data_IF_108519794218
#
_entry.id   IF_108519794218
#
_cell.length_a   1.000
_cell.length_b   1.000
_cell.length_c   1.000
_cell.angle_alpha   90.00
_cell.angle_beta   90.00
_cell.angle_gamma   90.00
#
_symmetry.space_group_name_H-M   'P 1'
#
loop_
_entity.id
_entity.type
_entity.pdbx_description
1 polymer ?
#
# COMPACT_ATOMS: atom_id res chain seq x y z
N UNK A 1 6.68 29.50 -27.36
CA UNK A 1 6.12 28.21 -27.34
C UNK A 1 7.36 27.44 -27.42
N UNK A 2 8.07 26.71 -26.18
CA UNK A 2 9.63 25.89 -25.92
C UNK A 2 8.72 24.68 -25.74
N UNK A 3 8.84 23.48 -26.41
CA UNK A 3 8.74 21.88 -26.28
C UNK A 3 9.79 21.50 -24.81
N UNK A 4 8.98 21.15 -24.33
CA UNK A 4 9.48 20.57 -22.85
C UNK A 4 9.49 18.98 -23.52
N UNK A 5 10.33 18.65 -23.57
CA UNK A 5 10.27 17.19 -24.25
C UNK A 5 10.30 16.14 -22.68
N UNK A 6 9.78 15.92 -22.23
CA UNK A 6 9.45 15.18 -21.39
C UNK A 6 9.83 13.73 -21.93
N UNK A 7 11.40 13.06 -21.68
CA UNK A 7 11.46 11.82 -21.74
C UNK A 7 10.93 11.75 -20.64
N UNK A 8 10.05 10.50 -20.55
CA UNK A 8 9.85 9.16 -19.05
C UNK A 8 11.01 8.83 -18.70
N UNK A 9 11.80 9.25 -17.68
CA UNK A 9 12.83 8.70 -16.85
C UNK A 9 12.48 6.94 -16.18
N UNK A 10 12.51 5.83 -16.80
CA UNK A 10 12.27 4.69 -16.67
C UNK A 10 12.33 4.71 -14.71
N UNK A 11 11.41 4.16 -14.24
CA UNK A 11 11.36 2.94 -12.87
C UNK A 11 12.70 2.09 -12.23
N UNK A 12 13.64 2.60 -11.77
CA UNK A 12 14.76 2.32 -10.94
C UNK A 12 14.41 1.52 -9.66
N UNK A 13 14.95 0.61 -9.36
CA UNK A 13 15.19 -0.74 -10.15
C UNK A 13 14.04 -1.65 -9.85
N UNK A 14 13.11 -2.45 -10.68
CA UNK A 14 12.45 -3.52 -10.72
C UNK A 14 13.39 -4.50 -9.60
N UNK A 15 13.10 -5.05 -8.50
CA UNK A 15 13.26 -6.23 -7.76
C UNK A 15 12.78 -7.19 -8.61
N UNK A 16 13.64 -7.53 -9.78
CA UNK A 16 13.50 -9.12 -10.35
C UNK A 16 13.69 -10.05 -8.86
N UNK A 17 12.73 -10.72 -8.91
CA UNK A 17 12.30 -11.57 -8.06
C UNK A 17 12.62 -13.01 -9.18
N UNK A 18 13.29 -13.62 -8.57
CA UNK A 18 13.32 -15.19 -9.46
C UNK A 18 12.65 -15.58 -9.24
N UNK A 19 11.58 -15.93 -9.85
CA UNK A 19 10.49 -16.74 -9.74
C UNK A 19 11.07 -18.51 -9.62
N UNK A 20 11.59 -18.94 -8.69
CA UNK A 20 12.30 -20.81 -8.46
C UNK A 20 10.63 -21.05 -7.83
N UNK A 21 10.06 -21.45 -8.76
CA UNK A 21 8.53 -22.61 -8.55
C UNK A 21 8.74 -23.10 -6.95
N UNK A 22 7.77 -22.99 -6.31
CA UNK A 22 7.19 -23.76 -5.34
C UNK A 22 5.97 -23.97 -5.73
N UNK A 23 6.26 -25.30 -5.66
CA UNK A 23 5.13 -26.12 -6.84
C UNK A 23 3.68 -25.91 -6.28
N UNK A 24 3.02 -25.69 -7.36
CA UNK A 24 1.32 -25.46 -7.14
C UNK A 24 1.11 -27.04 -6.50
N UNK A 25 1.08 -26.92 -5.11
CA UNK A 25 0.25 -28.25 -4.59
C UNK A 25 -1.41 -27.50 -4.60
N UNK A 26 -1.98 -27.68 -5.14
CA UNK A 26 -3.62 -27.01 -5.32
C UNK A 26 -4.20 -28.20 -4.70
N UNK A 27 -4.74 -28.54 -3.49
CA UNK A 27 -5.38 -29.42 -2.72
C UNK A 27 -6.31 -29.17 -3.26
N UNK A 28 -7.10 -29.83 -3.87
CA UNK A 28 -8.71 -30.01 -4.03
C UNK A 28 -8.82 -30.05 -2.54
N UNK A 29 -9.62 -28.69 -2.37
CA UNK A 29 -10.62 -28.85 -1.47
C UNK A 29 -11.99 -29.67 -1.75
N UNK A 30 -12.35 -30.28 -1.53
CA UNK A 30 -13.60 -31.47 -1.64
C UNK A 30 -14.69 -30.23 -1.59
N UNK A 31 -15.66 -30.24 -2.69
CA UNK A 31 -16.85 -29.62 -2.83
C UNK A 31 -17.84 -30.49 -1.49
N UNK A 32 -17.46 -30.25 -0.55
CA UNK A 32 -19.08 -30.66 0.29
C UNK A 32 -20.29 -29.75 -0.20
N UNK A 33 -21.25 -30.41 -0.66
CA UNK A 33 -22.43 -29.97 -1.39
C UNK A 33 -23.43 -30.02 0.51
N UNK A 34 -23.33 -28.65 0.68
CA UNK A 34 -24.75 -28.68 1.99
C UNK A 34 -25.70 -28.18 1.10
N UNK A 35 -26.48 -28.90 0.97
CA UNK A 35 -28.12 -29.32 0.82
C UNK A 35 -29.10 -28.31 1.96
N UNK A 36 -28.92 -26.62 1.54
CA UNK A 36 -30.04 -25.92 2.14
C UNK A 36 -29.72 -24.50 1.72
N UNK A 37 -30.05 -23.85 0.70
CA UNK A 37 -30.15 -22.47 -0.21
C UNK A 37 -29.62 -21.01 0.92
N UNK A 38 -28.62 -20.91 1.19
CA UNK A 38 -27.96 -19.77 1.94
C UNK A 38 -26.70 -19.73 1.36
N UNK A 39 -26.56 -18.95 -0.07
CA UNK A 39 -25.23 -18.01 -0.50
C UNK A 39 -24.47 -17.59 0.87
N UNK A 40 -23.50 -18.43 1.36
CA UNK A 40 -22.81 -17.21 1.79
C UNK A 40 -21.68 -15.93 1.38
N UNK A 41 -22.57 -14.78 1.72
CA UNK A 41 -21.56 -13.55 0.93
C UNK A 41 -19.92 -13.81 1.28
N UNK A 42 -19.38 -14.61 2.19
CA UNK A 42 -17.92 -14.72 2.14
C UNK A 42 -17.51 -15.75 1.61
N UNK A 43 -18.29 -16.75 0.68
CA UNK A 43 -17.55 -17.33 -0.04
C UNK A 43 -17.30 -16.51 -1.53
N UNK A 44 -17.79 -15.75 -1.71
CA UNK A 44 -17.67 -14.92 -3.03
C UNK A 44 -16.68 -14.41 -3.01
N UNK A 45 -16.32 -13.39 -1.80
CA UNK A 45 -15.16 -12.74 -1.22
C UNK A 45 -14.17 -13.73 -1.22
N UNK A 46 -13.91 -14.40 -0.86
CA UNK A 46 -12.58 -15.11 -0.57
C UNK A 46 -12.01 -15.62 -2.44
N UNK A 47 -13.23 -16.32 -3.00
CA UNK A 47 -12.68 -16.29 -4.68
C UNK A 47 -11.98 -14.83 -5.37
N UNK A 48 -12.39 -13.39 -4.49
CA UNK A 48 -12.05 -11.99 -5.28
C UNK A 48 -10.53 -12.10 -5.10
N UNK A 49 -9.79 -11.68 -5.99
CA UNK A 49 -8.62 -11.11 -5.74
C UNK A 49 -8.50 -9.23 -5.58
N UNK A 50 -7.85 -9.24 -4.42
CA UNK A 50 -8.05 -7.91 -4.09
C UNK A 50 -6.39 -7.45 -4.01
N UNK A 51 -6.15 -6.40 -4.33
CA UNK A 51 -4.82 -5.26 -5.23
C UNK A 51 -4.98 -4.14 -3.94
N UNK A 52 -4.14 -3.51 -3.74
CA UNK A 52 -4.18 -2.81 -2.61
C UNK A 52 -2.57 -1.95 -2.61
N UNK A 53 -2.72 -0.58 -2.48
CA UNK A 53 -1.26 0.07 -3.13
C UNK A 53 -1.24 0.54 -1.23
N UNK A 54 0.01 0.81 -0.73
CA UNK A 54 0.66 1.26 0.29
C UNK A 54 1.44 2.75 -0.21
N UNK A 55 1.14 3.44 0.31
CA UNK A 55 2.74 4.74 0.29
C UNK A 55 2.95 5.55 1.56
N UNK A 56 4.08 5.81 1.24
CA UNK A 56 5.15 5.97 2.50
C UNK A 56 5.25 7.49 2.09
N UNK A 57 4.68 8.78 2.40
CA UNK A 57 5.08 10.37 2.22
C UNK A 57 6.70 10.28 2.06
N UNK A 58 7.21 10.73 1.23
CA UNK A 58 8.59 11.83 1.35
C UNK A 58 8.73 12.85 0.15
N UNK A 59 8.91 13.73 0.53
CA UNK A 59 9.32 14.87 -0.50
C UNK A 59 10.17 14.55 -1.57
N UNK A 60 11.56 14.03 -1.18
CA UNK A 60 12.89 13.33 -1.92
C UNK A 60 12.63 12.33 -2.66
N UNK A 61 11.89 11.63 -1.34
CA UNK A 61 11.34 9.97 -2.17
C UNK A 61 10.16 9.47 -0.94
N UNK A 62 9.55 8.84 -2.32
CA UNK A 62 8.29 8.57 -1.90
C UNK A 62 8.27 7.10 -1.82
N UNK A 63 7.99 6.08 -0.72
CA UNK A 63 7.98 4.74 -0.65
C UNK A 63 6.31 4.38 -1.35
N UNK A 64 5.99 3.18 -1.64
CA UNK A 64 5.32 2.51 -2.72
C UNK A 64 5.41 1.02 -2.42
N UNK A 65 4.15 0.10 -2.07
CA UNK A 65 4.18 -1.15 -2.08
C UNK A 65 3.04 -1.77 -2.60
N UNK A 66 2.77 -2.76 -3.16
CA UNK A 66 1.60 -2.93 -3.91
C UNK A 66 1.32 -4.47 -3.54
N UNK A 67 0.14 -4.87 -2.91
CA UNK A 67 0.16 -6.26 -2.32
C UNK A 67 -0.97 -7.22 -2.74
N UNK A 68 -1.12 -8.15 -3.46
CA UNK A 68 -2.33 -8.86 -3.49
C UNK A 68 -3.02 -9.81 -2.44
N UNK A 69 -4.21 -9.74 -2.27
CA UNK A 69 -4.85 -10.92 -1.15
C UNK A 69 -5.92 -11.39 -2.14
N UNK A 70 -5.68 -12.55 -2.28
CA UNK A 70 -6.52 -13.65 -2.47
C UNK A 70 -6.97 -14.52 -1.54
N UNK A 71 -8.05 -15.18 -1.14
CA UNK A 71 -8.08 -15.80 0.46
C UNK A 71 -7.94 -15.87 1.39
N UNK A 72 -7.73 -14.55 1.60
CA UNK A 72 -7.05 -14.25 3.58
C UNK A 72 -5.41 -14.47 2.33
N UNK A 73 -4.79 -14.28 1.88
CA UNK A 73 -3.44 -14.87 1.14
C UNK A 73 -2.62 -13.82 0.96
N UNK A 74 -1.94 -13.39 1.83
CA UNK A 74 -1.17 -11.91 0.93
C UNK A 74 0.11 -12.06 0.22
N UNK A 75 0.13 -11.59 -1.00
CA UNK A 75 1.30 -11.97 -2.04
C UNK A 75 2.00 -10.10 -2.49
N UNK A 76 3.38 -10.49 -2.20
CA UNK A 76 3.26 -8.92 -2.66
C UNK A 76 4.16 -8.94 -4.14
N UNK A 77 3.55 -7.65 -4.63
CA UNK A 77 3.15 -8.00 -5.93
C UNK A 77 4.84 -6.74 -6.85
N UNK A 78 4.80 -6.02 -5.71
CA UNK A 78 5.96 -4.93 -6.23
C UNK A 78 6.27 -3.96 -5.09
N UNK A 79 7.23 -3.49 -5.06
CA UNK A 79 7.50 -2.29 -4.02
C UNK A 79 8.71 -1.75 -4.59
N UNK A 80 9.04 -0.41 -3.93
CA UNK A 80 9.74 0.49 -4.80
C UNK A 80 9.83 1.91 -4.16
N UNK A 81 10.33 2.92 -5.00
CA UNK A 81 10.44 4.40 -4.92
C UNK A 81 10.08 5.27 -5.60
N UNK A 82 9.35 6.15 -5.63
CA UNK A 82 9.41 7.63 -6.81
C UNK A 82 9.96 8.21 -5.73
N UNK A 83 11.40 8.76 -7.07
CA UNK A 83 12.29 9.68 -6.44
C UNK A 83 11.30 10.91 -7.41
N UNK A 84 11.44 12.16 -6.25
CA UNK A 84 11.29 13.53 -6.85
C UNK A 84 12.82 14.18 -8.17
N UNK A 85 12.64 14.79 -8.61
CA UNK A 85 13.40 15.73 -9.73
C UNK A 85 13.05 16.98 -9.65
N UNK A 86 13.65 17.95 -10.09
CA UNK A 86 14.18 19.59 -9.75
C UNK A 86 14.12 20.19 -8.41
N UNK A 87 15.02 21.44 -8.67
CA UNK A 87 15.45 21.93 -7.22
C UNK A 87 13.89 22.84 -7.10
N UNK A 88 12.91 23.39 -7.72
CA UNK A 88 11.82 24.11 -6.80
C UNK A 88 10.88 22.99 -6.32
N UNK A 89 9.91 23.54 -5.64
CA UNK A 89 9.23 22.54 -4.77
C UNK A 89 7.98 22.00 -5.79
N UNK A 90 7.71 23.10 -6.90
CA UNK A 90 6.53 22.54 -7.80
C UNK A 90 6.67 21.95 -9.05
N UNK A 91 8.50 21.85 -8.84
CA UNK A 91 8.86 20.16 -9.98
C UNK A 91 8.74 19.34 -9.23
N UNK A 92 9.31 19.21 -7.96
CA UNK A 92 9.38 17.89 -7.26
C UNK A 92 7.54 17.75 -7.15
N UNK A 93 6.86 18.51 -6.83
CA UNK A 93 5.50 18.06 -6.34
C UNK A 93 4.61 17.59 -8.14
N UNK A 94 5.16 17.69 -8.67
CA UNK A 94 5.14 17.64 -10.05
C UNK A 94 5.61 16.28 -10.44
N UNK A 95 6.89 16.05 -10.18
CA UNK A 95 7.69 14.69 -10.26
C UNK A 95 6.94 13.65 -9.59
N UNK A 96 6.64 13.95 -8.20
CA UNK A 96 6.28 12.59 -7.24
C UNK A 96 4.76 12.27 -8.02
N UNK A 97 3.60 13.64 -8.26
CA UNK A 97 2.91 13.08 -8.65
C UNK A 97 2.66 12.05 -9.91
N UNK A 98 3.36 12.57 -10.58
CA UNK A 98 3.78 11.67 -12.18
C UNK A 98 4.11 10.19 -12.09
N UNK A 99 5.20 10.17 -10.86
CA UNK A 99 5.76 8.94 -10.60
C UNK A 99 4.55 8.49 -9.78
N UNK A 100 3.83 8.96 -9.20
CA UNK A 100 2.74 8.03 -8.27
C UNK A 100 1.50 7.70 -9.24
N UNK A 101 1.31 8.23 -10.15
CA UNK A 101 0.50 8.22 -11.58
C UNK A 101 0.71 6.64 -12.06
N UNK A 102 1.75 7.06 -12.65
CA UNK A 102 2.65 5.39 -13.53
C UNK A 102 2.43 4.52 -12.78
N UNK A 103 3.00 4.46 -11.00
CA UNK A 103 2.83 2.76 -10.36
C UNK A 103 0.77 2.63 -10.17
N UNK A 104 0.19 3.72 -9.99
CA UNK A 104 -1.45 3.61 -9.91
C UNK A 104 -2.13 2.94 -11.12
N UNK A 105 -0.87 3.55 -12.50
CA UNK A 105 -1.79 3.37 -13.73
C UNK A 105 -1.06 1.39 -14.14
N UNK A 106 0.08 1.21 -13.81
CA UNK A 106 1.34 0.05 -13.80
C UNK A 106 0.19 -1.09 -13.38
N UNK A 107 -0.30 -0.54 -12.13
CA UNK A 107 -0.71 -1.95 -11.03
C UNK A 107 -2.37 -2.07 -10.81
N UNK A 108 -3.30 -1.21 -10.89
CA UNK A 108 -4.30 -0.74 -10.81
C UNK A 108 -4.91 -1.55 -9.49
N UNK A 109 -4.77 -0.67 -8.21
CA UNK A 109 -5.15 -1.21 -7.13
C UNK A 109 -6.71 -0.69 -7.38
N UNK A 110 -7.18 -1.64 -6.25
CA UNK A 110 -8.51 -1.21 -6.16
C UNK A 110 -8.68 -0.36 -5.01
N UNK A 111 -7.83 0.14 -4.37
CA UNK A 111 -8.01 0.76 -2.97
C UNK A 111 -6.19 1.32 -2.90
N UNK A 112 -5.91 2.57 -2.11
CA UNK A 112 -4.77 2.70 -1.88
C UNK A 112 -4.78 3.55 -0.26
N UNK A 113 -3.56 3.12 0.45
CA UNK A 113 -3.25 3.41 1.77
C UNK A 113 -1.76 4.01 2.22
N UNK A 114 -2.27 5.15 2.58
CA UNK A 114 -1.06 6.61 3.39
C UNK A 114 -1.27 7.13 4.44
N UNK A 115 0.33 6.87 4.78
CA UNK A 115 0.34 7.30 6.18
C UNK A 115 0.09 8.91 6.30
N UNK A 116 -0.57 9.22 7.72
CA UNK A 116 -0.74 10.69 7.85
C UNK A 116 0.84 11.14 8.27
N UNK A 117 0.93 12.59 8.15
CA UNK A 117 1.97 13.17 8.45
C UNK A 117 1.51 14.34 9.63
N UNK A 118 2.55 13.92 10.86
CA UNK A 118 2.41 14.82 11.88
C UNK A 118 2.94 15.85 12.02
N UNK A 119 2.35 16.90 12.44
CA UNK A 119 3.21 18.47 12.67
C UNK A 119 4.28 18.12 13.69
N UNK A 120 5.60 18.12 14.05
CA UNK A 120 6.41 18.22 15.24
C UNK A 120 6.40 19.43 15.26
N UNK A 121 6.33 19.12 16.74
CA UNK A 121 6.69 21.38 17.00
C UNK A 121 8.16 21.33 16.95
N UNK A 122 9.14 20.61 16.27
CA UNK A 122 10.77 20.96 16.75
C UNK A 122 10.77 21.35 15.06
N UNK A 123 10.30 20.58 14.12
CA UNK A 123 10.40 20.72 12.49
C UNK A 123 9.25 20.69 11.61
N UNK A 124 8.21 22.06 11.97
CA UNK A 124 7.22 22.75 11.26
C UNK A 124 7.93 22.72 9.62
N UNK A 125 8.80 23.05 9.38
CA UNK A 125 8.95 23.28 8.07
C UNK A 125 9.12 22.12 7.01
N UNK A 126 9.49 20.71 7.50
CA UNK A 126 9.49 19.42 7.14
C UNK A 126 8.31 18.41 7.54
N UNK A 127 7.29 19.49 8.62
CA UNK A 127 5.76 18.43 8.58
C UNK A 127 5.32 19.25 7.20
N UNK A 128 5.43 20.65 6.71
CA UNK A 128 4.83 21.37 6.00
C UNK A 128 4.88 20.68 4.50
N UNK A 129 6.25 21.12 4.30
CA UNK A 129 6.53 20.41 3.16
C UNK A 129 6.21 18.66 2.94
N UNK A 130 6.82 17.67 3.21
CA UNK A 130 5.89 16.61 3.77
C UNK A 130 4.46 16.66 3.79
N UNK A 131 3.68 17.49 4.18
CA UNK A 131 2.34 17.68 3.82
C UNK A 131 1.96 18.20 2.29
N UNK A 132 2.93 18.77 1.84
CA UNK A 132 2.56 19.38 0.50
C UNK A 132 2.71 18.00 -0.74
N UNK A 133 3.92 16.97 -0.48
CA UNK A 133 4.12 15.27 -1.14
C UNK A 133 3.23 14.80 -1.11
N UNK A 134 2.76 14.47 0.43
CA UNK A 134 1.79 13.88 0.78
C UNK A 134 0.01 14.09 -0.10
N UNK A 135 -0.12 15.48 -0.06
CA UNK A 135 -1.27 16.44 -0.71
C UNK A 135 -1.32 15.74 -2.30
N UNK A 136 -0.19 15.80 -2.84
CA UNK A 136 -0.13 15.47 -4.50
C UNK A 136 -0.47 13.47 -4.84
N UNK A 137 0.15 13.01 -3.73
CA UNK A 137 -0.26 11.30 -3.97
C UNK A 137 -1.47 11.04 -3.35
N UNK A 138 -2.57 12.01 -2.50
CA UNK A 138 -3.40 11.83 -2.27
C UNK A 138 -4.35 12.41 -3.69
N UNK A 139 -3.79 13.76 -4.55
CA UNK A 139 -4.54 14.20 -5.41
C UNK A 139 -3.95 12.79 -6.74
N UNK A 140 -3.26 12.38 -6.88
CA UNK A 140 -3.01 11.06 -7.64
C UNK A 140 -4.35 9.89 -7.73
N UNK A 141 -4.55 9.35 -6.35
CA UNK A 141 -5.17 8.54 -5.92
C UNK A 141 -6.61 8.98 -6.00
N UNK A 142 -7.17 10.24 -5.99
CA UNK A 142 -8.66 10.65 -5.91
C UNK A 142 -8.71 10.98 -7.45
N UNK A 143 -7.68 11.08 -8.27
CA UNK A 143 -7.66 11.43 -9.69
C UNK A 143 -8.09 9.75 -10.89
N UNK A 144 -7.48 8.67 -10.03
CA UNK A 144 -7.56 7.76 -10.25
C UNK A 144 -8.58 6.73 -9.71
N UNK A 145 -10.05 7.25 -9.30
CA UNK A 145 -10.64 6.82 -9.10
C UNK A 145 -10.66 6.03 -6.92
N UNK A 146 -9.64 5.92 -6.90
CA UNK A 146 -9.48 5.48 -5.93
C UNK A 146 -10.23 5.19 -4.39
N UNK A 147 -10.38 4.86 -3.54
CA UNK A 147 -11.02 4.80 -2.02
C UNK A 147 -9.26 5.03 -1.29
N UNK A 148 -9.20 6.10 -0.51
CA UNK A 148 -8.17 6.83 0.08
C UNK A 148 -8.45 6.47 1.29
N UNK A 149 -7.38 5.25 1.86
CA UNK A 149 -6.90 5.27 3.75
C UNK A 149 -5.89 5.56 4.33
N UNK A 150 -6.65 6.30 5.57
CA UNK A 150 -5.42 7.47 6.14
C UNK A 150 -4.91 6.70 7.29
N UNK A 151 -4.13 6.17 7.70
CA UNK A 151 -3.31 6.00 8.86
C UNK A 151 -2.34 6.68 9.37
N UNK A 152 -2.64 6.96 11.21
CA UNK A 152 -1.18 7.22 11.93
C UNK A 152 0.08 6.09 11.95
N UNK A 153 1.17 6.65 12.13
CA UNK A 153 1.97 5.36 12.19
C UNK A 153 1.89 5.02 13.47
N UNK A 154 1.17 5.22 14.22
CA UNK A 154 1.13 4.25 15.95
C UNK A 154 0.38 3.07 15.28
N UNK A 155 -0.76 3.99 14.50
CA UNK A 155 -2.22 2.79 14.18
C UNK A 155 -1.31 1.69 12.85
N UNK A 156 -0.18 1.98 12.18
CA UNK A 156 0.50 1.00 11.22
C UNK A 156 1.44 0.12 12.38
N UNK A 157 2.05 0.52 13.23
CA UNK A 157 2.76 0.06 13.87
C UNK A 157 1.92 -0.87 14.59
N UNK A 158 0.83 -0.55 15.07
CA UNK A 158 0.05 -1.57 16.27
C UNK A 158 -0.57 -2.53 15.27
N UNK A 159 -1.22 -2.56 14.24
CA UNK A 159 -1.72 -3.40 13.63
C UNK A 159 -0.59 -4.37 12.64
N UNK A 160 0.78 -3.81 12.80
CA UNK A 160 1.25 -4.97 12.34
C UNK A 160 2.24 -5.98 13.58
N UNK A 161 2.45 -5.35 14.73
CA UNK A 161 3.39 -5.40 15.79
C UNK A 161 2.34 -5.98 16.93
N UNK A 162 1.17 -5.50 16.98
CA UNK A 162 0.44 -5.27 18.78
C UNK A 162 0.80 -4.17 18.99
N UNK A 163 1.64 -3.46 18.42
CA UNK A 163 2.57 -2.11 20.05
C UNK A 163 2.54 -1.22 19.02
N UNK A 164 2.30 -0.01 19.20
CA UNK A 164 2.22 1.70 18.71
C UNK A 164 3.46 1.64 19.03
N UNK A 165 4.61 1.65 19.01
CA UNK A 165 6.04 2.17 19.67
C UNK A 165 6.92 1.18 19.44
N UNK A 166 6.38 0.21 18.21
CA UNK A 166 7.38 -1.19 17.88
C UNK A 166 8.54 -0.26 16.46
N UNK A 167 9.63 -0.64 17.13
CA UNK A 167 10.95 -0.43 16.39
C UNK A 167 10.58 -0.47 14.90
N UNK A 168 11.61 0.36 14.31
CA UNK A 168 12.08 0.14 12.58
C UNK A 168 12.18 -1.38 12.31
N UNK A 169 13.12 -2.01 12.67
CA UNK A 169 13.43 -3.20 12.76
C UNK A 169 12.38 -4.22 13.16
N UNK A 170 11.36 -4.27 13.92
CA UNK A 170 10.03 -5.22 14.44
C UNK A 170 9.16 -5.23 13.38
N UNK A 171 9.06 -3.41 12.53
CA UNK A 171 7.82 -3.34 11.38
C UNK A 171 8.30 -4.49 10.25
N UNK A 172 9.68 -4.28 9.47
CA UNK A 172 10.42 -4.68 8.63
C UNK A 172 10.51 -6.31 8.67
N UNK A 173 10.73 -6.74 10.54
CA UNK A 173 10.36 -7.97 10.15
C UNK A 173 8.82 -8.73 10.53
N UNK A 174 8.02 -7.74 10.65
CA UNK A 174 6.28 -8.40 10.23
C UNK A 174 6.06 -8.32 8.76
N UNK A 175 6.75 -7.72 7.88
CA UNK A 175 6.38 -7.36 6.85
C UNK A 175 7.26 -8.34 6.01
N UNK A 176 8.26 -8.26 6.48
CA UNK A 176 9.28 -9.63 5.59
C UNK A 176 8.16 -11.20 6.11
N UNK A 177 8.05 -11.31 7.65
CA UNK A 177 6.98 -12.26 8.22
C UNK A 177 5.58 -12.97 7.28
N UNK A 178 4.65 -11.30 6.89
CA UNK A 178 3.21 -11.59 6.56
C UNK A 178 3.56 -11.94 4.83
N UNK A 179 3.95 -11.23 3.99
CA UNK A 179 5.01 -11.36 2.81
C UNK A 179 5.33 -12.66 2.52
N UNK A 180 6.00 -13.43 3.62
CA UNK A 180 6.46 -14.80 3.46
C UNK A 180 7.72 -14.38 2.30
N UNK A 181 8.77 -13.32 2.84
CA UNK A 181 10.01 -12.57 1.83
C UNK A 181 11.35 -13.76 2.58
N UNK A 182 12.12 -13.78 1.24
CA UNK A 182 13.10 -14.62 1.97
C UNK A 182 14.47 -13.61 2.79
N UNK A 183 14.16 -12.21 2.45
CA UNK A 183 14.79 -11.34 3.14
C UNK A 183 14.19 -10.01 3.01
N UNK A 184 14.17 -9.19 4.24
CA UNK A 184 13.76 -7.75 4.68
C UNK A 184 13.90 -6.74 3.21
N UNK A 185 12.81 -6.20 3.13
CA UNK A 185 12.48 -5.49 1.98
C UNK A 185 12.95 -4.77 1.89
N UNK A 186 13.55 -4.28 0.26
CA UNK A 186 15.00 -2.93 0.48
C UNK A 186 14.09 -2.01 -0.62
N UNK A 187 14.35 -0.46 -0.91
CA UNK A 187 14.92 -0.16 0.21
C UNK A 187 13.73 0.02 1.32
N UNK A 188 14.60 1.14 2.44
CA UNK A 188 13.74 1.31 3.85
C UNK A 188 12.45 1.92 3.54
N UNK A 189 12.17 2.74 2.59
CA UNK A 189 10.80 3.58 2.24
C UNK A 189 9.92 2.69 1.59
N UNK A 190 10.31 1.65 0.73
CA UNK A 190 9.81 0.67 0.06
C UNK A 190 8.91 -0.49 1.20
N UNK A 191 9.97 -0.64 2.46
CA UNK A 191 9.44 -1.64 3.84
C UNK A 191 8.57 -0.71 4.16
N UNK A 192 8.39 0.44 4.36
CA UNK A 192 7.25 1.55 5.35
C UNK A 192 6.24 1.41 4.37
N UNK A 193 6.37 1.77 3.11
CA UNK A 193 4.63 1.77 2.07
C UNK A 193 4.03 0.14 2.37
N UNK A 194 4.86 -0.46 2.45
CA UNK A 194 4.63 -1.78 2.88
C UNK A 194 3.85 -2.43 4.42
N UNK A 195 4.78 -1.30 5.25
CA UNK A 195 3.79 -2.02 6.61
C UNK A 195 2.40 -1.04 6.45
N UNK A 196 2.40 0.08 5.65
CA UNK A 196 1.06 0.75 5.02
C UNK A 196 -0.01 -0.07 4.51
N UNK A 197 0.46 -0.40 3.41
CA UNK A 197 -0.27 -1.50 3.03
C UNK A 197 -1.09 -2.75 3.56
N UNK A 198 -0.24 -3.42 4.19
CA UNK A 198 -0.43 -4.15 5.51
C UNK A 198 -1.57 -4.02 6.44
N UNK A 199 -0.84 -3.03 7.13
CA UNK A 199 -1.87 -1.71 8.29
C UNK A 199 -3.63 -2.25 7.49
N UNK A 200 -3.60 -1.60 6.50
CA UNK A 200 -4.89 -1.55 5.47
C UNK A 200 -5.61 -2.90 5.26
N UNK A 201 -4.80 -3.89 5.11
CA UNK A 201 -5.60 -4.75 5.39
C UNK A 201 -5.78 -5.48 6.65
N UNK A 202 -4.68 -5.64 7.50
CA UNK A 202 -5.31 -5.91 9.05
C UNK A 202 -6.61 -4.91 9.43
N UNK A 203 -6.87 -3.40 9.55
CA UNK A 203 -7.77 -2.94 9.45
C UNK A 203 -8.78 -2.82 8.75
N UNK A 204 -9.39 -3.08 7.56
CA UNK A 204 -10.39 -3.49 7.21
C UNK A 204 -10.49 -4.02 6.44
N UNK A 205 -9.73 -4.72 5.62
CA UNK A 205 -10.43 -6.17 5.01
C UNK A 205 -10.19 -7.27 5.67
N UNK A 206 -9.02 -7.97 6.44
CA UNK A 206 -8.84 -9.22 6.93
C UNK A 206 -10.34 -9.30 8.09
N UNK A 207 -11.11 -8.23 8.67
CA UNK A 207 -11.99 -8.81 9.47
C UNK A 207 -13.17 -9.31 8.45
N UNK A 208 -13.19 -8.64 7.29
CA UNK A 208 -14.28 -9.15 6.17
C UNK A 208 -14.17 -10.46 5.83
N UNK A 209 -12.86 -11.02 5.61
CA UNK A 209 -12.37 -12.70 5.57
C UNK A 209 -12.85 -13.66 6.70
N UNK A 210 -12.65 -13.06 7.96
CA UNK A 210 -12.54 -14.12 9.26
C UNK A 210 -14.59 -13.74 10.23
N UNK A 211 -15.07 -13.34 8.89
CA UNK A 211 -16.54 -13.16 9.18
C UNK A 211 -16.90 -12.65 10.81
N UNK A 212 -15.69 -11.66 11.43
CA UNK A 212 -15.72 -11.38 12.77
C UNK A 212 -16.64 -9.71 12.49
N UNK A 213 -16.39 -9.02 11.13
CA UNK A 213 -16.49 -7.71 11.07
C UNK A 213 -18.03 -6.96 11.10
N UNK A 214 -18.89 -6.41 11.13
CA UNK A 214 -19.63 -5.57 10.62
C UNK A 214 -19.02 -4.24 10.72
N UNK A 215 -18.60 -3.98 9.50
CA UNK A 215 -17.83 -2.82 9.07
C UNK A 215 -18.90 -1.80 8.76
N UNK A 216 -19.05 -1.11 10.33
CA UNK A 216 -20.23 0.24 9.83
C UNK A 216 -19.42 1.09 9.20
N UNK A 217 -19.27 1.60 8.07
CA UNK A 217 -18.66 2.96 6.67
C UNK A 217 -20.12 3.92 7.24
N UNK A 218 -19.29 4.50 7.98
CA UNK A 218 -19.72 6.16 8.00
C UNK A 218 -19.49 6.51 7.04
N UNK A 219 -20.47 6.92 6.43
CA UNK A 219 -20.04 7.80 5.46
C UNK A 219 -20.48 8.81 5.80
N UNK A 220 -18.84 9.64 5.98
CA UNK A 220 -19.39 11.61 6.07
C UNK A 220 -19.75 11.63 5.19
N UNK A 221 -20.82 11.94 5.26
CA UNK A 221 -22.05 13.24 4.42
C UNK A 221 -21.15 14.81 5.01
N UNK A 222 -20.98 15.69 4.50
CA UNK A 222 -20.75 16.99 4.15
C UNK A 222 -19.20 17.51 4.27
#
# INVERSE_FOLDING_TARGET
MRDLGYRAGGLRPRLKWNHRSQGDRCGRLALGVFASGGYAPWMERASTMHRFAGFDPGLNVTGYGIVDCLGGRLKLVEAGTVRSRGEAIEERLASIHAGVREVLDAFSPSAMAIEQVFAHARFPKAAILLGHARGVICLAGAQAGLAIHHYLPNRVKSALTGSGHAGKEQIQAAVQRELGLAKRPEPADAADALAVALADWHLRLRPLFLGTGTVRIRSSRA
#
